data_IF_789755878261
#
_entry.id   IF_789755878261
#
_cell.length_a   1.000
_cell.length_b   1.000
_cell.length_c   1.000
_cell.angle_alpha   90.00
_cell.angle_beta   90.00
_cell.angle_gamma   90.00
#
_symmetry.space_group_name_H-M   'P 1'
#
loop_
_entity.id
_entity.type
_entity.pdbx_description
1 polymer ?
#
# COMPACT_ATOMS: atom_id res chain seq x y z
N UNK A 1 -20.18 15.30 11.93
CA UNK A 1 -19.42 16.37 12.12
C UNK A 1 -18.47 16.50 12.03
N UNK A 2 -17.39 17.91 10.61
CA UNK A 2 -16.06 17.94 10.99
C UNK A 2 -15.24 18.59 11.60
N UNK A 3 -14.39 18.79 13.01
CA UNK A 3 -13.44 18.95 13.74
C UNK A 3 -12.06 19.28 13.26
N UNK A 4 -11.54 20.78 12.99
CA UNK A 4 -10.33 21.27 13.69
C UNK A 4 -9.21 20.41 14.23
N UNK A 5 -8.31 19.76 13.38
CA UNK A 5 -6.85 19.53 13.84
C UNK A 5 -5.81 20.14 14.16
N UNK A 6 -5.32 20.87 15.16
CA UNK A 6 -4.14 21.28 14.92
C UNK A 6 -3.01 20.76 15.87
N UNK A 7 -2.03 19.89 15.23
CA UNK A 7 -1.11 19.68 14.77
C UNK A 7 0.84 20.52 15.31
N UNK A 8 1.11 20.16 16.43
CA UNK A 8 2.66 20.75 16.52
C UNK A 8 3.59 20.24 15.55
N UNK A 9 4.46 20.16 14.31
CA UNK A 9 4.98 19.88 13.69
C UNK A 9 5.87 20.91 13.32
N UNK A 10 7.40 20.41 13.25
CA UNK A 10 8.75 20.83 12.74
C UNK A 10 8.12 21.53 11.35
N UNK A 11 8.97 22.93 11.34
CA UNK A 11 8.55 23.14 9.75
C UNK A 11 8.90 22.56 8.91
N UNK A 12 9.88 21.98 8.90
CA UNK A 12 11.06 21.41 7.67
C UNK A 12 10.42 19.64 7.30
N UNK A 13 9.57 19.63 8.38
CA UNK A 13 9.08 18.52 7.71
C UNK A 13 7.49 18.70 7.12
N UNK A 14 7.01 20.22 7.54
CA UNK A 14 5.65 20.82 6.78
C UNK A 14 6.10 20.88 5.49
N UNK A 15 7.32 21.61 5.24
CA UNK A 15 7.89 22.04 3.79
C UNK A 15 8.00 20.62 2.61
N UNK A 16 8.32 19.69 3.47
CA UNK A 16 8.86 18.31 2.67
C UNK A 16 7.89 17.52 2.16
N UNK A 17 6.42 17.81 3.20
CA UNK A 17 5.11 16.89 3.49
C UNK A 17 4.70 18.06 2.47
N UNK A 18 4.16 19.22 1.84
CA UNK A 18 3.47 20.01 0.98
C UNK A 18 4.13 19.50 -0.56
N UNK A 19 5.31 19.57 -0.60
CA UNK A 19 5.92 18.86 -1.48
C UNK A 19 5.71 17.97 -2.23
N UNK A 20 5.86 16.87 -1.08
CA UNK A 20 5.31 15.57 -1.41
C UNK A 20 3.82 14.93 -2.14
N UNK A 21 2.89 16.29 -1.34
CA UNK A 21 1.26 16.00 -1.38
C UNK A 21 1.38 16.87 -2.84
N UNK A 22 2.00 18.11 -3.23
CA UNK A 22 1.77 18.68 -4.72
C UNK A 22 1.98 17.63 -5.69
N UNK A 23 3.03 16.61 -5.34
CA UNK A 23 3.35 16.19 -6.44
C UNK A 23 2.19 14.45 -6.66
N UNK A 24 1.64 14.58 -5.40
CA UNK A 24 0.66 13.56 -5.58
C UNK A 24 -0.65 14.04 -5.79
N UNK A 25 -1.04 15.14 -6.56
CA UNK A 25 -2.43 16.07 -6.22
C UNK A 25 -2.65 16.42 -5.18
N UNK A 26 -2.70 16.15 -4.31
CA UNK A 26 -3.42 15.32 -3.01
C UNK A 26 -3.44 16.98 -2.09
N UNK A 27 -4.49 17.43 -1.24
CA UNK A 27 -3.97 17.79 -0.15
C UNK A 27 -3.35 17.44 1.02
N UNK A 28 -2.49 18.11 2.00
CA UNK A 28 -1.70 17.70 2.48
C UNK A 28 -2.56 16.75 4.07
N UNK A 29 -3.81 17.44 4.38
CA UNK A 29 -5.03 17.27 4.89
C UNK A 29 -5.90 16.40 4.56
N UNK A 30 -6.37 15.80 3.36
CA UNK A 30 -6.47 15.24 3.23
C UNK A 30 -5.40 13.21 3.03
N UNK A 31 -4.11 13.54 3.06
CA UNK A 31 -3.04 12.68 3.57
C UNK A 31 -3.29 12.33 4.89
N UNK A 32 -3.39 13.48 5.78
CA UNK A 32 -3.28 13.44 6.86
C UNK A 32 -4.71 12.34 7.62
N UNK A 33 -5.48 13.03 6.61
CA UNK A 33 -7.26 12.60 7.02
C UNK A 33 -6.96 10.83 6.60
N UNK A 34 -6.56 10.43 5.85
CA UNK A 34 -6.86 8.85 5.43
C UNK A 34 -5.67 7.99 5.93
N UNK A 35 -4.44 8.53 6.85
CA UNK A 35 -3.85 7.82 7.37
C UNK A 35 -4.59 7.97 8.65
N UNK A 36 -4.82 8.40 9.00
CA UNK A 36 -6.20 8.18 10.52
C UNK A 36 -7.02 7.12 10.26
N UNK A 37 -7.69 7.69 9.12
CA UNK A 37 -9.08 6.54 8.64
C UNK A 37 -8.25 4.88 8.88
N UNK A 38 -7.33 4.82 8.04
CA UNK A 38 -6.09 3.75 7.89
C UNK A 38 -6.09 3.30 9.47
N UNK A 39 -5.84 3.80 10.57
CA UNK A 39 -5.39 3.24 11.72
C UNK A 39 -6.48 3.08 12.52
N UNK A 40 -7.70 3.93 12.07
CA UNK A 40 -8.43 3.27 12.91
C UNK A 40 -10.29 2.74 12.51
N UNK A 41 -9.70 2.61 11.37
CA UNK A 41 -10.07 1.31 10.66
C UNK A 41 -9.71 -0.25 11.12
N UNK A 42 -10.52 -0.25 12.64
CA UNK A 42 -10.16 -1.95 13.51
C UNK A 42 -10.82 -3.11 12.72
N UNK A 43 -9.16 -3.34 11.45
CA UNK A 43 -9.26 -4.86 10.99
C UNK A 43 -10.60 -5.24 10.90
N UNK A 44 -11.39 -5.11 9.76
CA UNK A 44 -11.47 -5.87 8.51
C UNK A 44 -10.37 -6.58 8.44
N UNK A 45 -10.33 -7.55 8.17
CA UNK A 45 -8.84 -8.40 8.32
C UNK A 45 -9.32 -9.68 6.73
N UNK A 46 -10.03 -9.01 5.91
CA UNK A 46 -11.26 -9.54 5.10
C UNK A 46 -11.28 -8.96 3.50
N UNK A 47 -11.06 -7.58 3.47
CA UNK A 47 -11.35 -6.91 2.38
C UNK A 47 -9.94 -6.99 1.69
N UNK A 48 -9.32 -7.86 1.05
CA UNK A 48 -8.17 -7.61 -0.06
C UNK A 48 -8.79 -6.54 -1.13
N UNK A 49 -7.89 -5.04 -0.72
CA UNK A 49 -8.02 -4.23 -1.63
C UNK A 49 -8.86 -4.67 -3.38
N UNK A 50 -9.58 -4.01 -4.27
CA UNK A 50 -10.31 -4.21 -5.05
C UNK A 50 -9.64 -4.62 -5.74
N UNK A 51 -8.16 -3.77 -6.23
CA UNK A 51 -7.26 -4.27 -6.95
C UNK A 51 -6.48 -5.86 -7.00
N UNK A 52 -6.40 -5.61 -5.86
CA UNK A 52 -5.82 -7.08 -5.38
C UNK A 52 -6.72 -8.02 -5.36
N UNK A 53 -8.33 -8.05 -4.62
CA UNK A 53 -9.11 -8.85 -4.99
C UNK A 53 -9.36 -9.49 -6.72
N UNK A 54 -9.04 -8.53 -8.02
CA UNK A 54 -8.97 -8.30 -9.16
C UNK A 54 -7.84 -9.14 -9.36
N UNK A 55 -6.87 -9.35 -8.44
CA UNK A 55 -5.66 -10.00 -9.14
C UNK A 55 -5.47 -11.62 -8.59
N UNK A 56 -5.93 -11.63 -7.29
CA UNK A 56 -5.94 -12.90 -6.71
C UNK A 56 -7.10 -13.55 -7.16
N UNK A 57 -6.92 -14.41 -8.30
CA UNK A 57 -7.73 -15.55 -8.82
C UNK A 57 -7.41 -15.09 -10.53
N UNK A 58 -6.81 -14.20 -11.07
CA UNK A 58 -6.09 -13.57 -12.28
C UNK A 58 -4.90 -15.05 -12.88
N UNK A 59 -3.79 -15.49 -11.96
CA UNK A 59 -2.65 -16.03 -12.22
C UNK A 59 -3.69 -18.24 -11.97
N UNK A 60 -4.46 -18.25 -13.18
CA UNK A 60 -4.25 -19.99 -12.68
C UNK A 60 -3.38 -20.98 -12.77
N UNK A 61 -3.15 -21.30 -11.62
CA UNK A 61 -1.75 -22.16 -11.20
C UNK A 61 -2.63 -23.34 -11.52
N UNK A 62 -1.60 -24.73 -12.20
CA UNK A 62 -2.19 -26.21 -11.95
C UNK A 62 -2.52 -26.49 -10.62
N UNK A 63 -3.20 -27.33 -9.87
CA UNK A 63 -3.77 -27.97 -8.95
C UNK A 63 -2.27 -28.66 -8.17
N UNK A 64 -1.49 -29.06 -8.68
CA UNK A 64 -0.11 -29.72 -8.68
C UNK A 64 1.32 -28.63 -8.66
N UNK A 65 0.79 -27.17 -8.45
CA UNK A 65 2.09 -26.26 -8.70
C UNK A 65 2.37 -26.05 -7.50
N UNK A 66 3.87 -26.82 -7.31
CA UNK A 66 5.01 -26.70 -6.61
C UNK A 66 5.87 -25.51 -6.45
N UNK A 67 5.15 -24.59 -5.70
CA UNK A 67 6.38 -23.04 -5.85
C UNK A 67 7.30 -23.01 -5.32
N UNK A 68 7.70 -23.98 -4.84
CA UNK A 68 9.15 -24.13 -4.23
C UNK A 68 10.19 -24.47 -4.93
N UNK A 69 9.74 -25.31 -6.47
CA UNK A 69 10.42 -25.63 -7.69
C UNK A 69 10.43 -25.07 -8.37
N UNK A 70 9.54 -23.83 -8.67
CA UNK A 70 9.07 -22.50 -9.71
C UNK A 70 9.94 -21.81 -9.44
N UNK A 71 10.38 -21.20 -8.31
CA UNK A 71 10.91 -20.20 -7.37
C UNK A 71 12.18 -20.66 -7.47
N UNK A 72 12.65 -21.80 -7.26
CA UNK A 72 14.17 -22.17 -7.43
C UNK A 72 14.68 -22.15 -9.09
N UNK A 73 13.91 -22.48 -9.77
CA UNK A 73 13.98 -23.13 -11.30
C UNK A 73 13.87 -21.11 -11.60
N UNK A 74 13.34 -20.36 -11.27
CA UNK A 74 13.39 -18.91 -11.83
C UNK A 74 15.15 -18.08 -11.15
N UNK A 75 15.08 -18.71 -10.13
CA UNK A 75 16.04 -18.09 -9.40
C UNK A 75 17.59 -18.51 -10.33
N UNK A 76 17.95 -20.10 -10.63
CA UNK A 76 18.83 -20.27 -11.53
C UNK A 76 18.51 -19.76 -12.97
N UNK A 77 17.02 -19.80 -13.50
CA UNK A 77 17.47 -18.97 -14.96
C UNK A 77 17.57 -17.58 -14.59
N UNK A 78 17.53 -16.78 -13.49
CA UNK A 78 17.52 -15.69 -13.62
C UNK A 78 19.28 -14.82 -13.37
N UNK A 79 19.61 -15.89 -12.56
CA UNK A 79 21.09 -15.69 -11.50
C UNK A 79 21.64 -16.40 -12.27
N UNK A 80 21.88 -17.10 -13.15
CA UNK A 80 22.76 -18.91 -13.99
C UNK A 80 23.12 -19.47 -12.91
N UNK A 81 22.58 -19.84 -11.70
CA UNK A 81 22.90 -20.85 -10.15
C UNK A 81 23.31 -22.09 -10.81
#
# INVERSE_FOLDING_TARGET
MTTKLTLTVEKSVIEKAKKYAKGTQRSLSEMVQKYLESLVEESDKSELSPKIKNLAGSLKLPENFDYDKALDDYYKEKYDL
#
